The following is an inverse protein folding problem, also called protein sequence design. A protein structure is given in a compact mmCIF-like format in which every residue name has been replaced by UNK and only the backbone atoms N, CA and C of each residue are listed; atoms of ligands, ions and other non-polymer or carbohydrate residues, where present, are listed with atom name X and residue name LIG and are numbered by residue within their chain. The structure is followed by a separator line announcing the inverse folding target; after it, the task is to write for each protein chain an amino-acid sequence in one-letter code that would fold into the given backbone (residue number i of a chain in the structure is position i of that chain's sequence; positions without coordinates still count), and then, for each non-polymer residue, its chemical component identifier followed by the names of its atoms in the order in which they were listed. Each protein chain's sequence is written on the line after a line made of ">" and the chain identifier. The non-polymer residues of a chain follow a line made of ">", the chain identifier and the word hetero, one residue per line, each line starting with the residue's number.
data_IF_465887790930
#
_entry.id   IF_465887790930
#
_cell.length_a   1.000
_cell.length_b   1.000
_cell.length_c   1.000
_cell.angle_alpha   90.00
_cell.angle_beta   90.00
_cell.angle_gamma   90.00
#
_symmetry.space_group_name_H-M   'P 1'
#
loop_
_entity.id
_entity.type
_entity.pdbx_description
1 polymer ?
#
# COMPACT_ATOMS: atom_id res chain seq x y z
N UNK A 1 -16.55 7.76 2.35
CA UNK A 1 -15.33 7.04 2.72
C UNK A 1 -15.33 5.79 2.09
N UNK A 2 -14.24 5.26 1.56
CA UNK A 2 -13.72 3.74 0.87
C UNK A 2 -13.70 2.88 1.87
N UNK A 3 -14.16 2.89 3.07
CA UNK A 3 -13.82 2.36 4.54
C UNK A 3 -15.32 1.76 4.94
N UNK A 4 -14.86 -0.11 5.06
CA UNK A 4 -16.08 -0.12 5.76
C UNK A 4 -15.97 -0.67 7.40
N UNK A 5 -16.03 -0.11 8.38
CA UNK A 5 -15.41 -0.26 9.41
C UNK A 5 -15.93 -1.08 10.46
N UNK A 6 -15.91 -2.19 11.43
CA UNK A 6 -16.94 -2.59 11.82
C UNK A 6 -16.89 -2.71 13.44
N UNK A 7 -16.20 -1.33 13.67
CA UNK A 7 -15.84 -0.90 15.24
C UNK A 7 -15.76 0.36 15.31
N UNK A 8 -16.01 0.77 14.20
CA UNK A 8 -16.25 2.47 14.53
C UNK A 8 -17.00 2.84 13.35
N UNK A 9 -18.00 4.26 13.55
CA UNK A 9 -18.48 5.19 12.50
C UNK A 9 -18.68 6.32 13.51
N UNK A 10 -17.84 7.14 12.70
CA UNK A 10 -17.64 8.68 12.98
C UNK A 10 -17.02 9.50 11.84
N UNK A 11 -16.50 10.70 12.24
CA UNK A 11 -16.05 11.37 11.24
C UNK A 11 -14.69 10.90 10.94
N UNK A 12 -14.25 10.29 11.30
CA UNK A 12 -13.18 9.73 10.97
C UNK A 12 -13.23 8.13 10.29
N UNK A 13 -14.50 7.56 10.29
CA UNK A 13 -14.46 6.38 10.01
C UNK A 13 -15.42 5.66 8.98
N UNK A 14 -15.67 5.07 8.08
CA UNK A 14 -16.97 5.45 6.93
C UNK A 14 -17.49 3.12 7.62
N UNK A 15 -18.69 3.04 7.36
CA UNK A 15 -19.10 1.41 7.90
C UNK A 15 -19.74 1.36 6.59
N UNK A 16 -19.74 1.63 5.12
CA UNK A 16 -20.30 1.17 3.54
C UNK A 16 -19.28 1.46 2.34
N UNK A 17 -18.11 1.79 2.70
CA UNK A 17 -17.28 1.18 1.75
C UNK A 17 -16.97 0.27 1.41
N UNK A 18 -15.87 -0.18 0.47
CA UNK A 18 -16.05 -1.39 -0.31
C UNK A 18 -14.62 -2.34 0.76
N UNK A 19 -13.99 -1.20 1.16
CA UNK A 19 -12.43 -1.72 2.06
C UNK A 19 -13.07 -2.35 3.46
N UNK A 20 -12.76 -3.51 4.00
CA UNK A 20 -13.28 -4.26 5.24
C UNK A 20 -11.89 -3.85 6.35
N UNK A 21 -12.39 -3.25 7.21
CA UNK A 21 -11.61 -3.28 8.27
C UNK A 21 -12.08 -3.57 9.82
N UNK A 22 -11.34 -4.17 10.79
CA UNK A 22 -11.51 -4.78 11.61
C UNK A 22 -10.72 -4.91 12.63
N UNK A 23 -10.99 -5.25 14.07
CA UNK A 23 -10.39 -5.36 15.14
C UNK A 23 -10.32 -6.79 15.25
N UNK A 24 -8.90 -7.45 14.84
CA UNK A 24 -8.64 -8.85 14.67
C UNK A 24 -8.74 -9.59 16.54
N UNK A 25 -9.29 -10.75 16.23
CA UNK A 25 -9.97 -11.60 17.49
C UNK A 25 -9.90 -13.01 16.65
N UNK A 26 -9.48 -13.91 17.91
CA UNK A 26 -8.50 -13.91 19.52
C UNK A 26 -7.54 -12.92 19.12
N UNK A 27 -7.45 -12.10 20.33
CA UNK A 27 -5.92 -11.73 20.96
C UNK A 27 -5.05 -13.11 21.41
N UNK A 28 -3.44 -12.86 21.56
CA UNK A 28 -3.16 -14.16 21.75
C UNK A 28 -2.94 -13.80 23.94
N UNK A 29 -2.76 -14.64 24.45
CA UNK A 29 -2.24 -14.56 26.14
C UNK A 29 -1.32 -13.39 26.17
N UNK A 30 -0.39 -13.92 25.57
CA UNK A 30 1.26 -12.89 25.56
C UNK A 30 0.64 -11.53 25.45
N UNK A 31 -0.13 -11.14 23.96
CA UNK A 31 -0.49 -9.84 23.81
C UNK A 31 -1.65 -9.12 25.19
N UNK A 32 -2.45 -9.73 25.36
CA UNK A 32 -3.31 -9.25 26.51
C UNK A 32 -2.58 -9.33 27.70
N UNK A 33 -1.31 -9.95 28.28
CA UNK A 33 -0.43 -9.58 29.49
C UNK A 33 -0.26 -8.67 29.03
N UNK A 34 0.96 -7.94 28.02
CA UNK A 34 1.59 -7.03 27.33
C UNK A 34 0.73 -5.90 27.57
N UNK A 35 -0.77 -5.67 27.13
CA UNK A 35 -2.06 -4.91 27.41
C UNK A 35 -2.03 -4.64 28.69
N UNK A 36 -2.23 -5.45 29.49
CA UNK A 36 -2.54 -5.16 30.96
C UNK A 36 -1.51 -4.83 31.47
N UNK A 37 -0.25 -4.72 31.09
CA UNK A 37 1.11 -4.31 31.94
C UNK A 37 1.58 -2.94 31.47
N UNK A 38 0.82 -2.51 30.41
CA UNK A 38 0.41 -1.27 29.81
C UNK A 38 -0.32 -0.04 30.72
N UNK A 39 -1.83 -1.07 31.16
CA UNK A 39 -2.66 -0.33 32.16
C UNK A 39 -2.07 -0.21 33.66
N UNK A 40 -1.15 -0.80 33.87
CA UNK A 40 -0.83 -1.12 34.95
C UNK A 40 0.53 0.06 35.62
N UNK A 41 0.95 0.00 34.25
CA UNK A 41 2.13 1.24 34.16
C UNK A 41 1.17 2.50 34.04
N UNK A 42 0.27 2.64 33.78
CA UNK A 42 -0.39 4.03 33.72
C UNK A 42 -0.70 4.38 32.23
N UNK A 43 -0.61 3.94 31.03
CA UNK A 43 -0.65 4.18 29.61
C UNK A 43 -2.61 4.32 29.65
N UNK A 44 -3.04 5.33 28.66
CA UNK A 44 -3.86 5.40 28.35
C UNK A 44 -4.36 4.70 27.41
N UNK A 45 -5.40 3.92 27.72
CA UNK A 45 -5.60 2.96 26.28
C UNK A 45 -6.30 3.74 25.09
N UNK A 46 -5.69 3.35 23.70
CA UNK A 46 -6.45 3.98 23.05
C UNK A 46 -7.07 2.29 22.01
N UNK A 47 -8.41 3.01 21.47
CA UNK A 47 -9.07 1.86 20.83
C UNK A 47 -9.17 1.92 19.54
N UNK A 48 -8.65 3.34 19.20
CA UNK A 48 -8.46 4.03 17.90
C UNK A 48 -7.23 4.48 16.88
N UNK A 49 -6.14 3.69 16.67
CA UNK A 49 -5.21 4.88 16.41
C UNK A 49 -4.98 5.63 14.47
N UNK A 50 -6.51 5.24 14.65
CA UNK A 50 -6.82 6.41 13.44
C UNK A 50 -7.62 7.50 13.29
N UNK A 51 -8.00 7.49 14.67
CA UNK A 51 -8.87 8.39 15.16
C UNK A 51 -7.90 9.87 15.60
N UNK A 52 -8.78 10.73 16.58
CA UNK A 52 -8.55 12.06 16.92
C UNK A 52 -7.09 12.04 17.77
N UNK A 53 -6.87 11.03 18.14
CA UNK A 53 -5.88 10.54 18.96
C UNK A 53 -5.17 9.55 18.46
N UNK A 54 -3.85 9.42 18.46
CA UNK A 54 -2.96 8.71 18.41
C UNK A 54 -2.19 7.89 19.59
N UNK A 55 -2.03 9.01 20.35
CA UNK A 55 -1.34 8.53 21.43
C UNK A 55 -1.84 7.64 22.24
N UNK A 56 -1.07 6.37 23.06
CA UNK A 56 -1.62 5.05 24.26
C UNK A 56 -1.23 4.08 23.42
N UNK A 57 -1.67 2.96 24.03
CA UNK A 57 -1.66 1.49 23.91
C UNK A 57 -2.80 0.49 23.24
N UNK A 58 -3.06 -0.26 22.70
CA UNK A 58 -4.29 -0.64 22.33
C UNK A 58 -3.60 -2.05 20.93
N UNK A 59 -4.44 -2.42 20.38
CA UNK A 59 -4.66 -3.41 18.87
C UNK A 59 -5.07 -2.11 17.81
N UNK A 60 -4.26 -2.58 16.81
CA UNK A 60 -4.16 -2.02 15.64
C UNK A 60 -5.38 -2.52 14.84
N UNK A 61 -6.05 -1.87 13.88
CA UNK A 61 -7.46 -2.56 13.11
C UNK A 61 -6.61 -2.87 11.94
N UNK A 62 -7.15 -3.81 11.24
CA UNK A 62 -6.67 -4.81 10.38
C UNK A 62 -7.84 -5.13 9.53
N UNK A 63 -6.97 -5.12 7.89
CA UNK A 63 -7.39 -5.66 6.65
C UNK A 63 -7.92 -7.29 6.72
N UNK A 64 -8.69 -7.59 7.73
CA UNK A 64 -9.52 -8.97 7.45
C UNK A 64 -10.66 -9.20 7.31
N UNK A 65 -11.01 -10.26 6.56
CA UNK A 65 -12.66 -10.62 6.86
C UNK A 65 -13.11 -11.46 6.80
N UNK A 66 -13.87 -12.12 8.01
CA UNK A 66 -13.53 -13.64 8.15
C UNK A 66 -12.80 -14.47 7.87
N UNK A 67 -11.72 -14.04 8.55
CA UNK A 67 -10.05 -14.48 9.08
C UNK A 67 -9.41 -14.77 8.33
N UNK A 68 -9.41 -14.08 6.98
CA UNK A 68 -8.63 -13.86 5.66
C UNK A 68 -7.98 -12.77 5.11
N UNK A 69 -7.19 -12.13 4.76
CA UNK A 69 -6.08 -11.33 4.26
C UNK A 69 -7.64 -10.36 3.39
N UNK A 70 -7.94 -9.12 3.86
CA UNK A 70 -8.75 -8.47 2.56
C UNK A 70 -8.02 -7.60 1.91
N UNK A 71 -7.44 -8.04 1.05
CA UNK A 71 -6.79 -6.74 -0.18
C UNK A 71 -7.55 -5.66 -0.52
N UNK A 72 -6.91 -4.45 -1.21
CA UNK A 72 -7.39 -3.76 -2.08
C UNK A 72 -8.19 -4.24 -3.34
N UNK A 73 -7.15 -5.33 -3.92
CA UNK A 73 -7.88 -6.21 -4.82
C UNK A 73 -9.13 -7.21 -4.40
N UNK A 74 -9.55 -7.53 -3.12
CA UNK A 74 -10.52 -8.16 -2.89
C UNK A 74 -11.41 -6.61 -2.81
N UNK A 75 -11.42 -5.71 -2.13
CA UNK A 75 -12.43 -4.81 -1.56
C UNK A 75 -12.34 -3.91 -3.33
N UNK A 76 -11.93 -3.83 -4.26
CA UNK A 76 -12.11 -2.91 -5.30
C UNK A 76 -11.80 -3.31 -6.61
N UNK A 77 -10.84 -4.85 -6.81
CA UNK A 77 -10.79 -5.33 -7.97
C UNK A 77 -11.46 -6.19 -8.63
N UNK A 78 -11.50 -7.58 -7.56
CA UNK A 78 -12.37 -8.56 -7.87
C UNK A 78 -13.84 -8.45 -8.18
N UNK A 79 -14.69 -7.50 -7.26
CA UNK A 79 -16.26 -7.25 -7.35
C UNK A 79 -16.42 -6.25 -9.31
N UNK A 80 -15.22 -6.09 -9.62
CA UNK A 80 -15.44 -5.23 -11.36
C UNK A 80 -14.84 -6.21 -12.52
N UNK A 81 -14.30 -7.46 -12.19
CA UNK A 81 -13.25 -7.73 -13.34
C UNK A 81 -14.17 -8.47 -14.42
N UNK A 82 -15.48 -8.45 -14.36
CA UNK A 82 -16.29 -9.06 -15.35
C UNK A 82 -17.16 -7.37 -16.23
N UNK A 83 -16.29 -6.42 -15.83
CA UNK A 83 -16.59 -5.44 -16.64
C UNK A 83 -15.81 -5.30 -18.38
N UNK A 84 -17.00 -4.82 -19.40
CA UNK A 84 -16.50 -5.41 -20.64
C UNK A 84 -15.35 -4.34 -20.88
N UNK A 85 -15.41 -3.14 -20.15
CA UNK A 85 -14.33 -1.42 -20.21
C UNK A 85 -13.25 -2.14 -19.31
N UNK A 86 -12.98 -3.41 -18.87
CA UNK A 86 -11.60 -3.52 -17.70
C UNK A 86 -11.18 -4.59 -18.61
N UNK A 87 -9.91 -4.56 -19.12
CA UNK A 87 -8.67 -5.50 -19.39
C UNK A 87 -7.69 -5.40 -18.02
N UNK A 88 -7.52 -6.73 -17.39
CA UNK A 88 -6.19 -6.82 -16.70
C UNK A 88 -5.24 -8.09 -17.11
N UNK A 89 -4.13 -6.83 -17.17
CA UNK A 89 -2.93 -7.65 -17.76
C UNK A 89 -2.10 -7.88 -16.40
N UNK A 90 -1.91 -9.35 -16.05
CA UNK A 90 -1.10 -10.11 -14.92
C UNK A 90 0.11 -10.43 -15.75
N UNK A 91 1.23 -10.58 -15.14
CA UNK A 91 2.65 -11.00 -15.64
C UNK A 91 3.12 -10.15 -16.38
N UNK A 92 2.86 -8.87 -16.33
CA UNK A 92 3.05 -7.84 -17.48
C UNK A 92 4.35 -6.50 -17.25
N UNK A 93 5.18 -6.21 -17.30
CA UNK A 93 6.30 -5.02 -17.32
C UNK A 93 5.97 -4.27 -17.78
N UNK A 94 5.81 -2.74 -17.27
CA UNK A 94 5.65 -1.83 -18.20
C UNK A 94 7.02 -1.72 -17.92
N UNK A 95 7.58 -1.16 -19.19
CA UNK A 95 9.30 -0.88 -19.65
C UNK A 95 9.32 0.67 -19.57
N UNK A 96 7.92 1.22 -20.34
CA UNK A 96 8.76 2.86 -20.73
C UNK A 96 6.94 3.65 -20.60
N UNK A 97 6.96 4.52 -20.13
CA UNK A 97 6.00 5.14 -20.77
C UNK A 97 6.64 6.39 -22.36
N UNK A 98 5.27 6.04 -22.75
CA UNK A 98 5.37 6.52 -24.49
C UNK A 98 4.87 8.02 -24.05
N UNK A 99 5.56 8.90 -24.79
CA UNK A 99 5.06 10.30 -24.92
C UNK A 99 5.53 11.04 -26.14
N UNK A 100 4.75 12.12 -26.84
CA UNK A 100 4.68 12.77 -27.92
C UNK A 100 4.61 13.99 -27.84
N UNK A 101 5.16 15.47 -28.04
CA UNK A 101 4.69 16.58 -27.76
C UNK A 101 4.73 16.42 -26.03
N UNK A 102 5.41 16.03 -25.33
CA UNK A 102 5.55 16.15 -23.79
C UNK A 102 4.45 15.67 -23.64
N UNK A 103 3.24 14.78 -23.97
CA UNK A 103 2.15 13.97 -23.45
C UNK A 103 2.15 12.93 -23.34
N UNK A 104 2.42 11.99 -22.30
CA UNK A 104 1.60 10.70 -22.30
C UNK A 104 0.73 10.21 -23.45
N UNK A 105 1.03 9.12 -24.51
CA UNK A 105 0.42 8.55 -25.53
C UNK A 105 0.40 7.06 -25.49
N UNK A 106 1.23 6.35 -24.78
CA UNK A 106 0.71 4.84 -24.39
C UNK A 106 2.08 4.65 -23.55
N UNK A 107 2.14 3.09 -23.28
CA UNK A 107 3.48 2.44 -22.33
C UNK A 107 3.66 1.32 -23.39
N UNK A 108 5.10 1.13 -22.97
CA UNK A 108 5.74 0.05 -24.01
C UNK A 108 5.61 -1.35 -22.30
N UNK A 109 5.04 -2.16 -23.12
CA UNK A 109 5.21 -3.77 -22.36
C UNK A 109 5.71 -4.52 -22.40
N UNK A 110 5.83 -5.18 -21.61
CA UNK A 110 6.76 -6.66 -21.90
C UNK A 110 6.18 -7.88 -21.06
N UNK A 111 5.95 -9.11 -21.80
CA UNK A 111 4.91 -10.57 -21.16
C UNK A 111 5.46 -11.66 -22.11
N UNK A 112 5.36 -12.68 -21.92
CA UNK A 112 5.38 -13.90 -21.92
C UNK A 112 5.43 -13.96 -23.84
N UNK A 113 4.69 -12.76 -24.34
CA UNK A 113 4.10 -12.79 -25.50
C UNK A 113 5.03 -11.97 -26.29
N UNK A 114 5.83 -11.21 -25.96
CA UNK A 114 7.10 -10.11 -26.57
C UNK A 114 6.60 -8.92 -25.55
N UNK A 115 7.34 -8.10 -26.33
CA UNK A 115 7.09 -6.50 -26.32
C UNK A 115 6.03 -5.65 -27.05
N UNK A 116 5.20 -5.07 -26.36
CA UNK A 116 4.48 -4.43 -27.12
C UNK A 116 3.93 -2.87 -26.69
N UNK A 117 3.33 -1.82 -27.67
CA UNK A 117 2.45 -0.53 -27.03
C UNK A 117 1.68 -0.73 -26.81
N UNK A 118 0.98 -0.17 -25.82
CA UNK A 118 -0.40 0.37 -25.40
C UNK A 118 -0.76 1.57 -25.86
N UNK A 119 -1.36 1.72 -26.41
CA UNK A 119 -1.75 3.55 -26.13
C UNK A 119 -2.72 3.93 -25.49
N UNK A 120 -2.66 5.11 -25.18
CA UNK A 120 -3.72 5.47 -24.57
C UNK A 120 -4.49 7.41 -25.04
N UNK A 121 -5.69 7.02 -24.86
CA UNK A 121 -6.22 7.95 -25.72
C UNK A 121 -6.59 9.45 -24.62
N UNK A 122 -6.92 8.99 -22.77
CA UNK A 122 -6.81 10.00 -22.60
C UNK A 122 -5.93 10.30 -21.04
N UNK A 123 -5.47 9.07 -20.27
CA UNK A 123 -4.73 9.17 -18.87
C UNK A 123 -3.91 7.78 -18.78
N UNK A 124 -2.93 8.14 -18.07
CA UNK A 124 -1.90 6.97 -17.70
C UNK A 124 -1.78 7.44 -16.21
N UNK A 125 -2.15 6.34 -15.24
CA UNK A 125 -2.18 6.38 -13.92
C UNK A 125 -0.96 5.37 -13.23
N UNK A 126 -0.06 5.91 -12.94
CA UNK A 126 0.90 5.21 -12.48
C UNK A 126 0.60 5.05 -10.59
N UNK A 127 0.61 3.83 -11.02
CA UNK A 127 0.37 3.08 -9.31
C UNK A 127 1.44 1.98 -8.82
N UNK A 128 2.94 2.48 -9.02
CA UNK A 128 3.86 1.58 -9.09
C UNK A 128 4.53 1.78 -7.25
N UNK A 129 3.65 2.42 -7.18
CA UNK A 129 4.54 2.65 -5.32
C UNK A 129 5.33 3.68 -5.76
N UNK A 130 5.96 4.07 -4.65
CA UNK A 130 7.05 5.13 -4.49
C UNK A 130 8.54 4.80 -4.83
N UNK A 131 8.49 3.46 -5.10
CA UNK A 131 10.23 3.50 -5.72
C UNK A 131 9.72 2.77 -6.99
N UNK A 132 9.50 1.85 -7.62
CA UNK A 132 9.07 1.95 -9.12
C UNK A 132 7.96 2.58 -10.17
N UNK A 133 7.35 4.02 -9.42
CA UNK A 133 6.39 5.05 -10.40
C UNK A 133 7.67 6.71 -10.49
N UNK A 134 8.83 6.69 -9.53
CA UNK A 134 9.79 7.51 -10.13
C UNK A 134 10.44 6.47 -11.19
N UNK A 135 10.73 5.50 -11.05
CA UNK A 135 11.65 4.52 -11.50
C UNK A 135 11.42 4.75 -13.24
N UNK A 136 10.08 4.52 -13.27
CA UNK A 136 9.33 4.28 -14.44
C UNK A 136 9.21 5.46 -15.08
N UNK A 137 9.07 6.49 -14.40
CA UNK A 137 9.70 7.99 -15.30
C UNK A 137 10.54 8.25 -15.32
N UNK A 138 11.92 8.23 -14.47
CA UNK A 138 12.77 8.23 -15.19
C UNK A 138 13.42 7.09 -16.17
N UNK A 139 12.94 6.57 -16.53
CA UNK A 139 13.42 5.65 -17.56
C UNK A 139 12.75 5.82 -18.42
N UNK A 140 11.45 7.06 -18.56
CA UNK A 140 11.06 7.30 -20.10
C UNK A 140 11.70 8.39 -19.75
N UNK A 141 12.18 9.62 -19.31
CA UNK A 141 12.99 10.09 -19.72
C UNK A 141 12.53 11.60 -19.10
N UNK A 142 11.82 11.00 -18.15
CA UNK A 142 11.44 12.07 -16.97
C UNK A 142 11.94 11.92 -15.69
N UNK A 143 12.46 13.13 -15.67
CA UNK A 143 13.53 13.32 -14.02
C UNK A 143 14.75 14.07 -14.11
N UNK A 144 15.36 14.57 -12.89
CA UNK A 144 16.55 15.30 -12.75
C UNK A 144 17.55 14.63 -13.82
N UNK A 145 17.79 16.33 -14.42
CA UNK A 145 18.20 16.24 -16.30
C UNK A 145 19.43 15.46 -15.83
N UNK A 146 20.93 16.07 -15.01
CA UNK A 146 21.80 15.37 -15.11
C UNK A 146 22.17 13.64 -14.47
N UNK A 147 21.14 13.75 -13.76
CA UNK A 147 21.20 12.17 -13.45
C UNK A 147 20.86 10.91 -14.73
N UNK A 148 19.62 11.37 -15.63
CA UNK A 148 19.64 11.09 -16.45
C UNK A 148 20.54 10.86 -17.81
N UNK A 149 20.98 12.34 -17.99
CA UNK A 149 22.14 12.31 -19.08
C UNK A 149 23.66 11.13 -18.17
N UNK A 150 24.33 11.17 -17.23
CA UNK A 150 25.16 10.36 -16.63
C UNK A 150 24.55 8.71 -16.92
N UNK A 151 23.32 8.51 -17.09
CA UNK A 151 22.95 7.03 -17.95
C UNK A 151 22.47 6.71 -18.70
N UNK A 152 22.64 7.74 -19.92
CA UNK A 152 22.92 8.38 -21.22
C UNK A 152 21.01 7.92 -21.30
N UNK A 153 20.26 8.05 -20.28
CA UNK A 153 19.16 8.30 -21.01
C UNK A 153 18.24 9.55 -21.60
N UNK A 154 17.69 9.53 -22.98
CA UNK A 154 17.08 10.68 -23.27
C UNK A 154 16.65 11.40 -22.66
N UNK A 155 16.61 12.62 -22.49
CA UNK A 155 15.70 13.47 -21.86
C UNK A 155 14.20 14.44 -22.60
N UNK A 156 12.86 13.84 -21.55
CA UNK A 156 11.96 14.60 -22.38
C UNK A 156 11.12 15.37 -21.66
N UNK A 157 11.67 15.25 -20.19
CA UNK A 157 11.32 16.39 -19.46
C UNK A 157 12.22 16.69 -18.38
N UNK A 158 12.61 17.54 -17.80
CA UNK A 158 13.17 17.74 -16.55
C UNK A 158 12.29 17.59 -15.65
N UNK A 159 12.33 17.18 -14.33
CA UNK A 159 11.75 17.33 -13.32
C UNK A 159 12.63 17.15 -12.13
N UNK A 160 13.06 17.46 -11.46
CA UNK A 160 14.05 17.60 -10.48
C UNK A 160 13.61 16.23 -8.65
N UNK A 161 12.45 16.57 -9.12
CA UNK A 161 11.82 16.06 -7.54
C UNK A 161 11.72 14.37 -7.70
N UNK A 162 12.24 14.19 -9.08
CA UNK A 162 11.23 12.46 -9.42
C UNK A 162 12.56 11.77 -8.75
N UNK A 163 12.23 10.80 -7.83
CA UNK A 163 13.17 9.98 -7.21
C UNK A 163 13.88 10.52 -5.37
N UNK A 164 12.87 11.99 -5.49
CA UNK A 164 13.58 12.87 -4.33
C UNK A 164 12.50 12.41 -2.68
N UNK A 165 13.09 12.59 -1.73
CA UNK A 165 12.13 12.86 -0.79
C UNK A 165 11.10 11.81 -0.22
N UNK A 166 12.32 10.36 -0.40
CA UNK A 166 11.22 9.30 -0.39
C UNK A 166 11.20 9.14 1.45
N UNK A 167 10.38 9.21 1.91
CA UNK A 167 9.86 8.60 3.44
C UNK A 167 9.34 7.54 3.73
N UNK A 168 9.36 7.05 5.09
CA UNK A 168 8.39 6.01 5.33
C UNK A 168 8.31 5.96 6.76
N UNK A 169 7.32 5.66 7.22
CA UNK A 169 6.81 5.80 9.05
C UNK A 169 7.68 5.11 10.05
N UNK A 170 8.54 5.56 10.67
CA UNK A 170 9.40 4.97 11.69
C UNK A 170 9.06 4.34 12.73
N UNK A 171 9.30 3.10 12.65
CA UNK A 171 8.59 1.53 13.66
C UNK A 171 10.03 1.61 14.94
N UNK A 172 9.84 1.46 16.14
CA UNK A 172 10.41 0.40 16.74
C UNK A 172 9.83 -0.61 17.14
N UNK A 173 10.36 -1.83 16.62
CA UNK A 173 10.09 -3.09 17.21
C UNK A 173 10.70 -3.52 18.18
N UNK A 174 10.49 -3.63 19.42
CA UNK A 174 11.12 -4.33 20.34
C UNK A 174 10.53 -5.94 21.04
N UNK A 175 11.12 -6.66 21.15
CA UNK A 175 11.19 -7.70 21.49
C UNK A 175 11.62 -8.55 22.82
N UNK A 176 10.79 -9.30 23.20
CA UNK A 176 10.64 -9.60 24.70
C UNK A 176 11.02 -11.30 24.53
N UNK A 177 11.92 -12.17 25.36
CA UNK A 177 11.20 -13.97 25.56
C UNK A 177 10.34 -13.79 26.53
N UNK A 178 9.46 -14.26 25.97
CA UNK A 178 8.48 -14.85 27.20
C UNK A 178 8.17 -16.17 27.45
N UNK A 179 8.29 -16.39 28.48
CA UNK A 179 8.08 -17.93 29.76
C UNK A 179 7.33 -18.36 29.81
N UNK A 180 6.47 -19.55 29.54
CA UNK A 180 4.61 -19.93 30.23
C UNK A 180 3.63 -19.33 29.27
N UNK A 181 3.90 -18.81 28.15
CA UNK A 181 3.07 -18.85 27.16
C UNK A 181 3.12 -18.89 26.00
N UNK A 182 2.56 -19.41 24.91
CA UNK A 182 2.81 -19.63 23.76
C UNK A 182 2.34 -17.92 23.26
N UNK A 183 3.81 -18.30 22.57
CA UNK A 183 3.68 -17.06 20.93
C UNK A 183 3.52 -17.52 20.18
N UNK A 184 3.02 -16.58 19.35
CA UNK A 184 2.76 -16.80 17.73
C UNK A 184 3.47 -17.60 16.97
N UNK A 185 4.91 -17.60 17.32
CA UNK A 185 5.46 -18.40 16.32
C UNK A 185 5.22 -20.13 16.61
N UNK A 186 4.89 -20.48 17.73
CA UNK A 186 4.39 -21.69 18.43
C UNK A 186 3.28 -22.29 18.04
N UNK A 187 2.60 -21.52 17.69
CA UNK A 187 1.10 -21.59 17.03
C UNK A 187 1.04 -22.15 15.27
N UNK A 188 2.02 -20.93 14.93
CA UNK A 188 2.81 -21.66 13.45
C UNK A 188 3.35 -22.83 13.38
N UNK A 189 3.57 -23.60 14.02
CA UNK A 189 4.02 -24.93 13.95
C UNK A 189 3.39 -26.10 13.54
#
# INVERSE_FOLDING_TARGET
>A
ALENNQNHEDQYHGNFGPLWVETYQPILEASKSFLNACKEYGLKKNNDFNGENQEGYGQYQVNIKNGQRFSASDAFLKPVLDRPNLELLTNTLVEKIITSNKKAVGVKIKNKKGTQIIGSTCEIVLCGGSINSPQLLMLSGIGPKKHLMDLKIPLVHDLPGVGKNLQDHLTVNISYKINQLKTFSELMK
#
